data_IF_408315924319
#
_entry.id   IF_408315924319
#
_cell.length_a   1.000
_cell.length_b   1.000
_cell.length_c   1.000
_cell.angle_alpha   90.00
_cell.angle_beta   90.00
_cell.angle_gamma   90.00
#
_symmetry.space_group_name_H-M   'P 1'
#
loop_
_entity.id
_entity.type
_entity.pdbx_description
1 polymer ?
#
# COMPACT_ATOMS: atom_id res chain seq x y z
N UNK A 1 -23.14 0.56 14.49
CA UNK A 1 -21.78 -0.05 13.85
C UNK A 1 -21.71 0.43 12.45
N UNK A 2 -20.55 1.38 11.59
CA UNK A 2 -20.61 0.74 10.68
C UNK A 2 -19.04 0.36 10.43
N UNK A 3 -18.98 -0.22 9.11
CA UNK A 3 -18.07 -1.09 7.71
C UNK A 3 -16.87 -0.43 7.73
N UNK A 4 -15.44 -0.43 8.11
CA UNK A 4 -14.55 0.40 7.40
C UNK A 4 -13.90 -0.61 6.77
N UNK A 5 -13.21 -0.12 5.83
CA UNK A 5 -12.24 -0.92 5.02
C UNK A 5 -10.77 -0.67 6.07
N UNK A 6 -10.06 -1.48 6.48
CA UNK A 6 -9.16 -1.94 7.17
C UNK A 6 -7.50 -1.38 6.75
N UNK A 7 -7.18 -2.16 5.63
CA UNK A 7 -6.31 -2.23 4.90
C UNK A 7 -6.70 -2.62 3.55
N UNK A 8 -5.98 -3.09 2.55
CA UNK A 8 -5.51 -3.68 0.84
C UNK A 8 -4.44 -3.90 0.80
N UNK A 9 -4.13 -4.94 0.32
CA UNK A 9 -2.80 -5.22 -0.62
C UNK A 9 -2.54 -4.49 -1.97
N UNK A 10 -1.48 -3.96 -2.36
CA UNK A 10 -1.34 -3.32 -3.40
C UNK A 10 0.09 -4.39 -4.23
N UNK A 11 -0.18 -4.93 -5.31
CA UNK A 11 1.05 -5.60 -5.90
C UNK A 11 1.64 -4.80 -6.89
N UNK A 12 2.73 -4.82 -6.36
CA UNK A 12 4.01 -4.13 -7.02
C UNK A 12 5.40 -4.56 -7.46
N UNK A 13 6.00 -4.27 -8.28
CA UNK A 13 7.55 -5.00 -8.79
C UNK A 13 8.44 -4.72 -8.31
N UNK A 14 8.19 -3.49 -7.33
CA UNK A 14 8.99 -3.26 -6.07
C UNK A 14 8.19 -2.31 -5.21
N UNK A 15 8.11 -2.86 -4.17
CA UNK A 15 7.04 -2.29 -3.01
C UNK A 15 8.00 -1.64 -1.99
N UNK A 16 9.46 -1.22 -2.12
CA UNK A 16 9.78 -0.35 -1.68
C UNK A 16 9.90 1.50 -2.29
N UNK A 17 10.29 1.34 -3.53
CA UNK A 17 9.96 1.57 -4.60
C UNK A 17 8.53 2.60 -5.05
N UNK A 18 7.61 1.56 -4.54
CA UNK A 18 6.70 2.18 -5.05
C UNK A 18 5.22 2.73 -3.40
N UNK A 19 6.36 2.38 -2.33
CA UNK A 19 5.29 2.26 -1.09
C UNK A 19 6.13 3.71 -1.00
N UNK A 20 7.48 4.10 -1.10
CA UNK A 20 8.54 5.49 -1.26
C UNK A 20 7.89 6.66 -1.85
N UNK A 21 7.44 6.48 -3.29
CA UNK A 21 7.00 7.18 -4.01
C UNK A 21 5.43 8.01 -3.32
N UNK A 22 4.54 7.18 -2.78
CA UNK A 22 3.23 7.57 -2.46
C UNK A 22 4.01 8.20 -1.53
N UNK A 23 4.54 7.83 -0.24
CA UNK A 23 4.68 9.08 0.88
C UNK A 23 5.24 10.14 0.68
N UNK A 24 6.17 10.09 -0.18
CA UNK A 24 6.70 11.24 -0.90
C UNK A 24 5.65 12.11 -1.59
N UNK A 25 5.20 11.27 -2.40
CA UNK A 25 3.96 12.46 -3.31
C UNK A 25 2.90 13.37 -2.51
N UNK A 26 2.42 12.59 -1.22
CA UNK A 26 1.54 13.07 -0.19
C UNK A 26 1.84 13.38 0.77
N UNK A 27 3.45 13.47 1.20
CA UNK A 27 3.98 13.92 2.10
C UNK A 27 3.05 13.28 3.79
N UNK A 28 3.18 11.88 3.44
CA UNK A 28 3.37 10.81 4.23
C UNK A 28 4.35 10.41 5.17
N UNK A 29 3.98 9.90 6.62
CA UNK A 29 5.42 9.15 7.21
C UNK A 29 6.18 8.17 6.16
N UNK A 30 6.90 7.45 6.56
CA UNK A 30 7.50 6.87 5.97
C UNK A 30 7.10 5.10 6.26
N UNK A 31 7.05 4.25 4.90
CA UNK A 31 6.59 3.06 5.36
C UNK A 31 6.95 2.05 6.05
N UNK A 32 6.16 1.57 6.77
CA UNK A 32 6.91 0.12 7.71
C UNK A 32 6.73 -1.11 7.50
N UNK A 33 7.42 -1.59 7.67
CA UNK A 33 7.48 -3.66 7.27
C UNK A 33 7.06 -4.09 8.16
N UNK A 34 5.88 -5.20 7.44
CA UNK A 34 5.45 -5.76 7.92
C UNK A 34 5.06 -7.01 7.69
N UNK A 35 5.65 -8.06 8.07
CA UNK A 35 5.54 -9.57 7.53
C UNK A 35 6.20 -9.25 5.95
N UNK A 36 5.35 -10.00 4.70
CA UNK A 36 6.00 -9.76 3.48
C UNK A 36 5.60 -8.19 3.27
N UNK A 37 5.11 -7.48 3.80
CA UNK A 37 4.32 -5.89 3.29
C UNK A 37 5.80 -5.07 3.66
N UNK A 38 5.45 -3.97 2.86
CA UNK A 38 5.46 -2.82 3.47
C UNK A 38 4.27 -1.78 3.38
N UNK A 39 3.80 -1.31 4.55
CA UNK A 39 3.14 -0.67 4.96
C UNK A 39 2.62 0.84 4.98
N UNK A 40 1.84 1.57 3.99
CA UNK A 40 1.48 3.20 4.13
C UNK A 40 -0.18 3.19 4.53
N UNK A 41 -0.15 4.35 5.56
CA UNK A 41 -0.91 4.34 6.69
C UNK A 41 -1.72 5.96 5.84
N UNK A 42 -2.63 5.57 5.29
CA UNK A 42 -3.48 6.98 4.42
C UNK A 42 -4.81 7.37 5.53
N UNK A 43 -4.34 8.81 5.29
CA UNK A 43 -5.71 9.11 6.15
C UNK A 43 -5.41 9.44 7.50
N UNK A 44 -6.25 10.51 8.44
CA UNK A 44 -5.71 11.17 9.31
C UNK A 44 -7.19 10.50 10.76
N UNK A 45 -8.48 10.80 10.05
CA UNK A 45 -9.22 10.23 11.06
C UNK A 45 -10.18 9.06 11.10
N UNK A 46 -9.29 8.17 10.31
CA UNK A 46 -10.03 6.28 9.93
C UNK A 46 -9.18 6.16 9.33
N UNK A 47 -7.70 5.90 9.67
CA UNK A 47 -6.43 5.33 8.45
C UNK A 47 -6.51 3.60 8.20
N UNK A 48 -6.48 4.00 6.61
CA UNK A 48 -6.75 2.97 5.96
C UNK A 48 -5.34 2.71 5.54
N UNK A 49 -4.65 1.48 5.81
CA UNK A 49 -3.68 1.05 4.94
C UNK A 49 -3.10 0.40 3.85
N UNK A 50 -2.44 1.20 2.31
CA UNK A 50 -1.64 0.18 1.70
C UNK A 50 -0.84 -0.76 1.90
N UNK A 51 -1.27 -1.76 1.95
CA UNK A 51 0.17 -2.81 2.11
C UNK A 51 1.02 -3.29 0.40
N UNK A 52 1.88 -3.19 0.18
CA UNK A 52 2.42 -2.95 -1.11
C UNK A 52 3.39 -4.36 -0.78
N UNK A 53 2.86 -5.16 -1.48
CA UNK A 53 4.03 -6.39 -1.97
C UNK A 53 4.58 -6.42 -2.90
N UNK A 54 5.86 -7.08 -3.15
CA UNK A 54 6.19 -7.89 -4.30
C UNK A 54 5.55 -8.75 -5.10
N UNK A 55 5.42 -8.76 -6.39
CA UNK A 55 5.14 -9.43 -7.43
C UNK A 55 6.11 -10.22 -8.13
N UNK A 56 6.52 -11.87 -8.33
CA UNK A 56 7.54 -12.11 -9.22
C UNK A 56 7.46 -11.36 -10.41
N UNK A 57 8.64 -11.41 -10.74
CA UNK A 57 9.42 -10.70 -11.62
C UNK A 57 8.87 -10.84 -13.53
N UNK A 58 8.28 -11.85 -13.50
CA UNK A 58 7.15 -12.34 -14.70
C UNK A 58 5.85 -12.18 -14.99
N UNK A 59 5.03 -12.18 -13.75
CA UNK A 59 3.99 -11.62 -12.94
C UNK A 59 3.42 -10.69 -13.30
N UNK A 60 2.23 -10.64 -14.20
CA UNK A 60 1.53 -9.22 -14.68
C UNK A 60 1.17 -8.82 -13.66
N UNK A 61 1.25 -7.49 -13.10
CA UNK A 61 0.33 -6.89 -12.46
C UNK A 61 -1.29 -6.49 -12.73
N UNK A 62 -2.04 -7.19 -12.26
CA UNK A 62 -3.49 -6.72 -12.52
C UNK A 62 -3.99 -5.62 -12.52
N UNK A 63 -4.86 -4.47 -13.44
CA UNK A 63 -5.45 -3.62 -12.83
C UNK A 63 -6.38 -3.94 -11.58
N UNK A 64 -6.63 -3.12 -10.16
CA UNK A 64 -7.30 -3.15 -9.62
C UNK A 64 -8.03 -1.70 -8.86
N UNK A 65 -9.61 -1.40 -9.48
CA UNK A 65 -10.06 -0.37 -9.32
C UNK A 65 -10.60 -0.40 -7.41
N UNK A 66 -10.04 0.36 -7.14
CA UNK A 66 -10.51 1.17 -5.73
C UNK A 66 -11.17 2.24 -5.58
N UNK A 67 -12.46 2.00 -5.27
CA UNK A 67 -13.14 3.06 -5.15
C UNK A 67 -13.80 4.05 -4.03
#
# INVERSE_FOLDING_TARGET
MAITLNHTIVAARDKTVSATFLTELFDLPSPKPFGHFLVVSVGSDNPVSLDYADVQADEPIHPQHYA
#
